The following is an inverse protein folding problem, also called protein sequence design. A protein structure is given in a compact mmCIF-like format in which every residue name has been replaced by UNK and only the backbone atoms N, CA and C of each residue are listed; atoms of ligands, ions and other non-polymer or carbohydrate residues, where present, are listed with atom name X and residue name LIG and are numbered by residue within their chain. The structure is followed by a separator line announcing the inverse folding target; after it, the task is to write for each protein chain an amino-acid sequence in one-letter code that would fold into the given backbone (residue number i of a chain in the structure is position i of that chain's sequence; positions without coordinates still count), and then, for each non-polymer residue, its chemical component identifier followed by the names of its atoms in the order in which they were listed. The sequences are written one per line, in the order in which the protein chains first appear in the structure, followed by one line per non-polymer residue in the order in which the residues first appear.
data_IF_788074430945
#
_entry.id   IF_788074430945
#
_cell.length_a   1.000
_cell.length_b   1.000
_cell.length_c   1.000
_cell.angle_alpha   90.00
_cell.angle_beta   90.00
_cell.angle_gamma   90.00
#
_symmetry.space_group_name_H-M   'P 1'
#
loop_
_entity.id
_entity.type
_entity.pdbx_description
1 polymer ?
#
# COMPACT_ATOMS: atom_id res chain seq x y z
N UNK A 1 24.65 -37.01 -87.84
CA UNK A 1 24.78 -35.60 -87.09
C UNK A 1 24.50 -35.77 -85.82
N UNK A 2 25.20 -36.06 -85.02
CA UNK A 2 24.71 -35.86 -83.12
C UNK A 2 24.92 -35.12 -82.45
N UNK A 3 23.13 -34.63 -81.87
CA UNK A 3 23.06 -33.03 -81.35
C UNK A 3 23.26 -33.45 -79.96
N UNK A 4 23.76 -32.55 -79.07
CA UNK A 4 24.64 -32.48 -77.98
C UNK A 4 23.00 -32.58 -76.81
N UNK A 5 22.60 -32.75 -75.98
CA UNK A 5 21.66 -32.69 -75.22
C UNK A 5 22.27 -31.90 -74.16
N UNK A 6 21.90 -30.67 -73.77
CA UNK A 6 22.89 -29.77 -72.45
C UNK A 6 22.05 -30.25 -71.24
N UNK A 7 22.28 -30.83 -70.45
CA UNK A 7 21.16 -31.13 -68.88
C UNK A 7 21.84 -29.59 -68.25
N UNK A 8 20.80 -28.86 -68.43
CA UNK A 8 21.52 -28.21 -66.81
C UNK A 8 20.77 -28.14 -65.50
N UNK A 9 21.53 -28.13 -64.80
CA UNK A 9 21.32 -28.89 -63.35
C UNK A 9 21.05 -27.61 -62.72
N UNK A 10 19.48 -27.23 -62.40
CA UNK A 10 19.64 -26.27 -61.21
C UNK A 10 19.66 -26.07 -59.76
N UNK A 11 20.47 -26.37 -59.72
CA UNK A 11 21.34 -25.76 -58.24
C UNK A 11 20.41 -25.02 -56.77
N UNK A 12 19.51 -25.73 -56.19
CA UNK A 12 18.30 -25.12 -55.60
C UNK A 12 19.64 -24.86 -54.00
N UNK A 13 19.16 -23.71 -54.19
CA UNK A 13 20.16 -22.81 -52.72
C UNK A 13 18.74 -22.95 -51.29
N UNK A 14 18.90 -23.79 -50.60
CA UNK A 14 18.64 -23.27 -49.54
C UNK A 14 18.93 -22.78 -48.46
N UNK A 15 18.52 -20.66 -48.64
CA UNK A 15 18.73 -20.08 -47.58
C UNK A 15 18.19 -20.46 -46.57
N UNK A 16 18.66 -20.96 -45.13
CA UNK A 16 18.34 -21.13 -44.12
C UNK A 16 18.48 -19.76 -43.25
N UNK A 17 17.41 -19.14 -42.79
CA UNK A 17 17.73 -18.23 -42.14
C UNK A 17 17.56 -18.65 -40.93
N UNK A 18 18.33 -18.02 -39.78
CA UNK A 18 18.41 -18.42 -38.48
C UNK A 18 17.11 -17.72 -37.89
N UNK A 19 16.18 -18.50 -37.19
CA UNK A 19 15.23 -17.90 -36.34
C UNK A 19 15.44 -17.58 -35.09
N UNK A 20 16.15 -16.27 -35.03
CA UNK A 20 15.99 -15.88 -33.68
C UNK A 20 15.45 -15.78 -32.99
N UNK A 21 15.57 -16.96 -31.93
CA UNK A 21 14.14 -17.00 -30.61
C UNK A 21 14.21 -16.31 -29.95
N UNK A 22 13.99 -14.88 -29.71
CA UNK A 22 13.43 -13.95 -28.85
C UNK A 22 12.96 -14.97 -27.61
N UNK A 23 13.91 -15.12 -26.79
CA UNK A 23 13.15 -15.56 -25.02
C UNK A 23 12.55 -14.17 -24.51
N UNK A 24 11.36 -14.11 -23.96
CA UNK A 24 10.93 -13.27 -23.14
C UNK A 24 11.68 -13.50 -22.06
N UNK A 25 12.24 -11.97 -22.05
CA UNK A 25 12.54 -11.65 -20.61
C UNK A 25 11.62 -11.88 -19.43
N UNK A 26 12.10 -12.47 -18.39
CA UNK A 26 11.48 -12.58 -17.21
C UNK A 26 10.66 -11.05 -16.44
N UNK A 27 9.49 -11.04 -16.78
CA UNK A 27 8.88 -9.81 -16.24
C UNK A 27 9.03 -9.65 -14.73
N UNK A 28 9.71 -8.95 -14.54
CA UNK A 28 10.42 -8.66 -12.93
C UNK A 28 9.06 -8.24 -12.21
N UNK A 29 8.94 -8.88 -11.33
CA UNK A 29 7.55 -8.90 -10.12
C UNK A 29 7.78 -7.32 -9.55
N UNK A 30 6.88 -6.61 -9.36
CA UNK A 30 7.03 -5.71 -9.03
C UNK A 30 7.75 -5.96 -7.46
N UNK A 31 8.19 -4.99 -6.77
CA UNK A 31 9.03 -5.20 -5.22
C UNK A 31 7.70 -4.50 -4.76
N UNK A 32 6.85 -5.55 -4.14
CA UNK A 32 5.83 -5.05 -3.33
C UNK A 32 6.03 -6.11 -1.40
N UNK A 33 5.31 -5.45 -0.92
CA UNK A 33 5.62 -5.19 0.44
C UNK A 33 4.13 -5.56 1.52
N UNK A 34 4.05 -6.32 2.59
CA UNK A 34 3.06 -6.22 2.91
C UNK A 34 3.15 -5.46 4.79
N UNK A 35 2.49 -4.45 4.52
CA UNK A 35 2.30 -3.60 6.34
C UNK A 35 1.28 -4.15 6.73
N UNK A 36 1.16 -4.46 7.66
CA UNK A 36 0.42 -4.97 9.04
C UNK A 36 0.80 -3.90 10.26
N UNK A 37 -1.05 -3.68 10.42
CA UNK A 37 -0.93 -2.14 11.56
C UNK A 37 -1.88 -2.74 12.55
N UNK A 38 -1.23 -2.91 13.87
CA UNK A 38 -2.20 -2.93 14.91
C UNK A 38 -1.96 -1.98 15.49
N UNK A 39 -3.58 -1.39 16.06
CA UNK A 39 -3.82 -0.47 16.55
C UNK A 39 -4.39 -0.81 17.83
N UNK A 40 -4.06 -0.61 18.84
CA UNK A 40 -4.38 -0.57 20.04
C UNK A 40 -4.89 0.72 21.05
N UNK A 41 -5.20 0.33 22.09
CA UNK A 41 -6.35 1.69 23.05
C UNK A 41 -7.47 2.23 22.84
N UNK A 42 -8.79 1.46 21.83
CA UNK A 42 -9.67 1.75 21.70
C UNK A 42 -10.55 1.78 22.87
N UNK A 43 -11.50 2.84 23.29
CA UNK A 43 -12.16 2.99 24.34
C UNK A 43 -13.18 2.37 25.16
N UNK A 44 -13.82 1.58 23.74
CA UNK A 44 -14.68 0.81 23.78
C UNK A 44 -14.71 -0.11 22.08
N UNK A 45 -15.68 -1.12 22.13
CA UNK A 45 -15.55 -1.75 21.01
C UNK A 45 -16.95 -1.67 19.89
N UNK A 46 -17.44 -0.40 20.36
CA UNK A 46 -18.07 0.42 18.88
C UNK A 46 -17.87 0.82 17.98
N UNK A 47 -18.31 0.79 16.69
CA UNK A 47 -18.03 1.20 15.46
C UNK A 47 -16.95 0.47 15.33
N UNK A 48 -15.83 1.11 14.83
CA UNK A 48 -14.52 0.47 13.63
C UNK A 48 -13.30 0.71 13.68
N UNK A 49 -12.25 1.26 13.70
CA UNK A 49 -11.27 1.52 13.50
C UNK A 49 -10.84 1.71 11.57
N UNK A 50 -10.60 2.65 11.78
CA UNK A 50 -10.49 3.95 10.10
C UNK A 50 -8.73 3.36 10.29
N UNK A 51 -7.88 3.09 9.41
CA UNK A 51 -7.04 2.88 8.70
C UNK A 51 -6.52 3.77 7.47
N UNK A 52 -5.83 4.73 7.33
CA UNK A 52 -5.36 5.47 6.24
C UNK A 52 -3.55 5.12 5.66
N UNK A 53 -3.34 4.84 4.79
CA UNK A 53 -2.33 4.61 4.21
C UNK A 53 -1.65 5.78 3.18
N UNK A 54 -0.77 6.47 3.59
CA UNK A 54 0.01 7.74 2.80
C UNK A 54 1.16 7.70 2.17
N UNK A 55 1.42 8.53 0.70
CA UNK A 55 2.58 8.03 0.01
C UNK A 55 3.59 9.24 0.43
N UNK A 56 2.64 10.82 0.59
CA UNK A 56 3.19 11.85 0.64
C UNK A 56 2.74 12.77 1.60
N UNK A 57 2.48 13.67 1.66
CA UNK A 57 1.94 14.62 2.95
C UNK A 57 0.89 15.22 2.69
N UNK A 58 0.34 15.29 1.22
CA UNK A 58 -0.88 15.49 0.79
C UNK A 58 -2.44 15.03 1.64
N UNK A 59 -3.00 16.06 2.12
CA UNK A 59 -4.14 14.78 3.15
C UNK A 59 -3.66 14.65 3.99
N UNK A 60 -2.69 13.90 4.84
CA UNK A 60 -2.48 13.68 5.94
C UNK A 60 -2.56 14.34 6.94
N UNK A 61 -3.21 13.67 8.48
CA UNK A 61 -3.65 12.86 8.45
C UNK A 61 -4.76 12.76 7.96
N UNK A 62 -5.85 13.91 7.83
CA UNK A 62 -6.85 13.83 8.14
C UNK A 62 -7.50 13.33 6.80
N UNK A 63 -7.48 13.61 5.79
CA UNK A 63 -8.18 13.66 4.42
C UNK A 63 -7.57 12.24 3.77
N UNK A 64 -8.34 11.43 3.70
CA UNK A 64 -8.50 10.11 3.30
C UNK A 64 -8.71 10.02 1.67
N UNK A 65 -9.48 11.15 1.06
CA UNK A 65 -9.35 10.76 -0.16
C UNK A 65 -7.93 10.92 -1.11
N UNK A 66 -7.05 10.94 -0.02
CA UNK A 66 -6.02 11.56 -0.52
C UNK A 66 -5.17 10.78 -0.35
N UNK A 67 -5.40 9.33 0.44
CA UNK A 67 -4.59 8.14 1.08
C UNK A 67 -4.25 7.54 -0.40
N UNK A 68 -3.24 6.72 -0.32
CA UNK A 68 -2.86 5.98 -1.23
C UNK A 68 -3.64 4.61 -1.25
N UNK A 69 -3.76 3.84 0.11
CA UNK A 69 -5.02 2.95 0.44
C UNK A 69 -5.29 3.38 2.04
N UNK A 70 -7.38 2.79 1.88
CA UNK A 70 -7.53 3.04 3.10
C UNK A 70 -8.37 0.96 3.75
N UNK A 71 -8.28 1.19 4.59
CA UNK A 71 -8.83 -0.20 5.30
C UNK A 71 -9.78 0.11 6.65
N UNK A 72 -10.20 -0.72 7.02
CA UNK A 72 -11.10 -0.83 8.20
C UNK A 72 -11.15 -1.99 8.69
N UNK A 73 -11.48 -1.73 10.12
CA UNK A 73 -11.81 -3.10 10.94
C UNK A 73 -12.42 -3.15 12.48
N UNK A 74 -13.12 -3.97 12.71
CA UNK A 74 -13.81 -4.18 14.22
C UNK A 74 -12.55 -4.32 14.69
N UNK A 75 -13.20 -3.84 16.26
CA UNK A 75 -12.42 -4.23 17.49
C UNK A 75 -12.97 -5.05 17.84
N UNK A 76 -11.92 -5.76 18.33
CA UNK A 76 -11.73 -7.13 19.81
C UNK A 76 -11.84 -6.25 20.73
N UNK A 77 -13.33 -6.81 21.16
CA UNK A 77 -14.08 -6.21 22.64
C UNK A 77 -13.22 -6.80 23.77
N UNK A 78 -12.62 -7.77 23.47
CA UNK A 78 -11.79 -7.88 25.10
C UNK A 78 -9.93 -7.16 25.10
N UNK A 79 -9.43 -7.40 23.97
CA UNK A 79 -7.86 -6.55 23.73
C UNK A 79 -7.99 -4.65 23.41
N UNK A 80 -9.60 -4.04 23.06
CA UNK A 80 -9.54 -3.58 22.75
C UNK A 80 -8.92 -2.75 21.32
N UNK A 81 -8.65 -3.65 20.79
CA UNK A 81 -7.54 -2.97 19.38
C UNK A 81 -8.02 -4.11 18.24
N UNK A 82 -7.62 -3.47 17.19
CA UNK A 82 -7.76 -4.26 16.02
C UNK A 82 -6.42 -4.45 14.83
N UNK A 83 -6.73 -5.14 13.97
CA UNK A 83 -5.60 -5.44 13.12
C UNK A 83 -6.15 -5.76 11.56
N UNK A 84 -5.19 -4.93 10.79
CA UNK A 84 -5.55 -4.61 9.60
C UNK A 84 -3.58 -5.13 8.65
N UNK A 85 -4.00 -5.37 7.41
CA UNK A 85 -3.08 -5.70 6.77
C UNK A 85 -3.27 -4.81 5.30
N UNK A 86 -2.19 -4.39 4.75
CA UNK A 86 -2.35 -4.24 3.18
C UNK A 86 -1.26 -4.69 2.59
N UNK A 87 -1.68 -5.94 1.80
CA UNK A 87 -0.51 -6.50 0.51
C UNK A 87 -0.49 -6.22 -0.78
N UNK A 88 0.49 -6.57 -1.53
CA UNK A 88 0.75 -5.79 -2.46
C UNK A 88 1.48 -4.50 -2.41
N UNK A 89 1.87 -3.54 -1.73
CA UNK A 89 2.53 -2.40 -1.55
C UNK A 89 3.64 -2.05 -1.65
N UNK A 90 3.51 -1.26 -3.23
CA UNK A 90 5.01 -0.90 -3.79
C UNK A 90 6.41 -0.46 -2.39
N UNK A 91 7.36 -0.89 -2.54
CA UNK A 91 8.20 -0.57 -1.44
C UNK A 91 8.19 0.85 -2.04
N UNK A 92 8.90 1.82 -0.36
CA UNK A 92 8.85 2.95 -0.39
C UNK A 92 8.74 3.45 1.04
N UNK A 93 8.28 5.30 1.14
CA UNK A 93 7.81 5.70 2.09
C UNK A 93 6.52 5.93 2.40
N UNK A 94 6.06 5.84 3.64
CA UNK A 94 4.66 5.87 3.64
C UNK A 94 4.09 6.30 5.05
N UNK A 95 3.51 6.50 5.46
CA UNK A 95 2.57 7.26 7.06
C UNK A 95 1.52 6.33 6.89
N UNK A 96 0.83 6.02 8.11
CA UNK A 96 -0.51 5.85 8.53
C UNK A 96 -1.18 7.07 9.91
N UNK A 97 -2.49 6.90 9.13
CA UNK A 97 -2.94 7.27 10.14
C UNK A 97 -4.08 7.11 10.80
N UNK A 98 -4.86 6.65 11.60
CA UNK A 98 -6.04 5.45 12.01
C UNK A 98 -6.66 6.82 13.00
N UNK A 99 -7.94 6.11 13.37
CA UNK A 99 -9.13 7.02 14.25
C UNK A 99 -9.57 5.59 14.30
N UNK A 100 -11.07 6.38 15.53
CA UNK A 100 -11.87 5.27 16.21
C UNK A 100 -13.15 6.33 15.70
N UNK A 101 -13.75 5.57 14.58
CA UNK A 101 -14.77 5.65 14.20
C UNK A 101 -16.22 5.33 15.05
N UNK A 102 -16.50 5.86 16.34
CA UNK A 102 -17.67 5.02 17.22
C UNK A 102 -18.47 4.86 16.87
N UNK A 103 -19.14 6.15 15.88
CA UNK A 103 -20.21 6.48 15.58
C UNK A 103 -20.66 5.33 13.75
N UNK A 104 -19.48 5.33 13.62
CA UNK A 104 -19.84 4.70 11.89
C UNK A 104 -20.33 5.55 10.62
N UNK A 105 -19.81 6.76 11.06
CA UNK A 105 -20.31 8.28 10.53
C UNK A 105 -18.52 8.24 9.16
N UNK A 106 -17.96 7.53 9.25
CA UNK A 106 -16.88 7.80 7.97
C UNK A 106 -15.51 9.05 8.56
N UNK A 107 -15.95 9.84 9.34
CA UNK A 107 -15.18 10.86 9.85
C UNK A 107 -14.42 10.69 11.35
N UNK A 108 -13.35 11.56 11.69
CA UNK A 108 -13.32 12.06 13.04
C UNK A 108 -13.75 13.51 13.50
N UNK A 109 -14.90 12.73 14.33
CA UNK A 109 -15.66 13.86 14.52
C UNK A 109 -14.74 14.58 15.73
N UNK A 110 -15.18 16.41 15.19
CA UNK A 110 -14.01 17.55 16.26
C UNK A 110 -15.51 17.97 17.34
N UNK A 111 -15.12 18.81 17.92
CA UNK A 111 -15.56 19.81 18.73
C UNK A 111 -15.54 21.05 17.62
N UNK A 112 -16.39 22.16 18.12
CA UNK A 112 -16.49 23.18 17.37
C UNK A 112 -15.50 23.94 17.61
N UNK A 113 -14.54 23.78 18.21
CA UNK A 113 -13.07 24.87 18.31
C UNK A 113 -11.93 23.15 17.80
N UNK A 114 -12.60 22.43 16.59
CA UNK A 114 -11.21 21.72 16.33
C UNK A 114 -10.35 20.44 17.00
N UNK A 115 -10.84 20.21 18.04
CA UNK A 115 -10.22 19.33 18.99
C UNK A 115 -11.42 17.97 18.19
N UNK A 116 -9.98 17.12 18.10
CA UNK A 116 -11.08 15.14 18.23
C UNK A 116 -12.01 15.46 19.26
N UNK A 117 -12.88 14.27 18.48
CA UNK A 117 -14.12 13.88 19.90
C UNK A 117 -13.57 12.49 20.28
N UNK A 118 -13.06 11.81 18.69
CA UNK A 118 -12.56 10.48 18.89
C UNK A 118 -11.46 10.28 19.10
N UNK A 119 -11.15 8.79 19.30
CA UNK A 119 -9.71 8.49 19.53
C UNK A 119 -8.75 8.26 18.31
N UNK A 120 -7.61 8.87 18.05
CA UNK A 120 -6.94 8.72 16.81
C UNK A 120 -5.46 8.26 16.52
N UNK A 121 -4.43 8.40 16.12
CA UNK A 121 -3.06 7.90 16.35
C UNK A 121 -2.65 7.87 14.61
N UNK A 122 -1.63 7.96 14.81
CA UNK A 122 -0.32 7.65 13.18
C UNK A 122 1.04 6.91 13.56
N UNK A 123 1.05 6.28 13.08
CA UNK A 123 2.65 5.48 12.82
C UNK A 123 3.56 5.94 13.59
N UNK A 124 4.64 5.74 14.08
CA UNK A 124 5.88 6.09 15.22
C UNK A 124 5.66 6.42 16.36
N UNK A 125 3.67 6.95 16.36
CA UNK A 125 2.94 7.16 17.89
C UNK A 125 4.12 8.65 18.15
N UNK A 126 3.66 9.82 17.10
CA UNK A 126 4.37 10.96 17.63
C UNK A 126 3.42 11.39 18.86
N UNK A 127 4.38 12.32 19.63
CA UNK A 127 3.55 12.91 20.80
C UNK A 127 2.57 13.53 20.44
N UNK A 128 1.57 13.79 21.57
CA UNK A 128 0.46 14.35 21.38
C UNK A 128 0.91 16.51 21.37
N UNK A 129 0.54 16.93 20.34
CA UNK A 129 0.95 18.21 20.40
C UNK A 129 -0.26 18.92 20.25
N UNK A 130 -0.55 20.35 19.89
CA UNK A 130 -1.76 21.45 19.77
C UNK A 130 -2.14 21.26 18.52
N UNK A 131 -1.64 20.26 17.61
CA UNK A 131 -1.44 19.96 16.26
C UNK A 131 -1.65 18.83 15.85
N UNK A 132 -2.29 18.06 14.52
CA UNK A 132 -2.24 17.06 13.84
C UNK A 132 -0.96 17.07 13.72
N UNK A 133 -0.15 15.43 14.03
CA UNK A 133 0.91 15.29 13.20
C UNK A 133 0.86 15.25 11.79
N UNK A 134 3.04 15.62 11.61
CA UNK A 134 2.67 16.01 10.02
C UNK A 134 3.23 14.20 9.41
N UNK A 135 3.24 14.20 8.40
CA UNK A 135 3.38 13.26 7.31
C UNK A 135 5.35 12.80 7.58
N UNK A 136 6.50 13.58 7.64
CA UNK A 136 7.55 13.12 8.22
C UNK A 136 7.94 13.35 9.75
N UNK A 137 7.11 13.38 10.64
CA UNK A 137 7.16 12.67 12.03
C UNK A 137 6.44 11.84 12.29
N UNK A 138 5.47 11.10 11.33
CA UNK A 138 4.97 9.60 11.08
C UNK A 138 5.77 8.75 9.85
N UNK A 139 6.10 9.18 8.81
CA UNK A 139 6.53 8.13 7.79
C UNK A 139 7.63 7.20 8.50
N UNK A 140 7.68 5.88 7.14
CA UNK A 140 8.55 4.87 7.53
C UNK A 140 8.95 3.76 6.84
N UNK A 141 9.82 3.42 6.36
CA UNK A 141 10.26 2.79 4.81
C UNK A 141 9.72 1.36 5.15
N UNK A 142 8.78 1.26 4.01
CA UNK A 142 8.25 -0.18 3.76
C UNK A 142 9.06 -0.86 2.33
N UNK A 143 9.83 -2.09 3.00
CA UNK A 143 10.99 -2.87 1.75
C UNK A 143 10.56 -4.27 1.60
N UNK A 144 9.90 -4.91 2.53
CA UNK A 144 9.55 -6.35 1.99
C UNK A 144 7.85 -6.32 3.34
N UNK A 145 8.53 -6.60 4.20
CA UNK A 145 7.21 -6.60 5.66
C UNK A 145 7.24 -5.75 6.50
N UNK A 146 6.79 -5.26 6.95
CA UNK A 146 6.75 -4.55 8.17
C UNK A 146 5.77 -4.74 8.98
N UNK A 147 5.59 -4.36 10.41
CA UNK A 147 4.50 -4.62 11.39
C UNK A 147 4.73 -3.03 12.31
N UNK A 148 3.69 -2.43 12.35
CA UNK A 148 3.28 -1.21 13.13
C UNK A 148 2.59 -2.04 14.36
N UNK A 149 3.02 -0.95 15.66
CA UNK A 149 1.72 -0.71 16.42
C UNK A 149 1.31 0.72 16.65
N UNK A 150 0.22 1.07 16.64
CA UNK A 150 -0.40 2.54 17.06
C UNK A 150 -0.87 2.92 17.67
N UNK A 151 -0.82 3.35 19.08
CA UNK A 151 -1.44 3.76 19.98
C UNK A 151 -2.30 4.56 20.11
N UNK A 152 -4.16 4.62 19.87
CA UNK A 152 -4.79 5.38 20.12
C UNK A 152 -4.48 6.43 21.16
N UNK A 153 -4.98 8.10 21.38
CA UNK A 153 -4.71 9.10 21.77
C UNK A 153 -6.56 10.16 22.33
N UNK A 154 -6.95 10.19 23.06
CA UNK A 154 -7.83 10.83 23.27
C UNK A 154 -7.76 12.54 23.44
#
# INVERSE_FOLDING_TARGET
MRTKSQVVLLANVVILLPVLLLSPLPAQSPNTGTLTVRVVGAHNASGEIRVALFQNAEGFPGDASKAFRTQQAQIDPQALSAKVSFTGIPQGVYAVSVFHDENGNGKLDKSLVGIPKEAYGASNNPQKKMRPPTFDEAKFSLSSQRALEIQLIH
#
